data_IF_357695684035
#
_entry.id   IF_357695684035
#
_cell.length_a   1.000
_cell.length_b   1.000
_cell.length_c   1.000
_cell.angle_alpha   90.00
_cell.angle_beta   90.00
_cell.angle_gamma   90.00
#
_symmetry.space_group_name_H-M   'P 1'
#
loop_
_entity.id
_entity.type
_entity.pdbx_description
1 polymer ?
#
# COMPACT_ATOMS: atom_id res chain seq x y z
N UNK A 1 22.88 -8.84 -4.02
CA UNK A 1 23.45 -8.12 -2.66
C UNK A 1 23.44 -6.87 -3.41
N UNK A 2 22.37 -5.66 -3.33
CA UNK A 2 22.78 -4.76 -3.19
C UNK A 2 22.85 -4.07 -2.27
N UNK A 3 23.66 -2.85 -2.43
CA UNK A 3 24.48 -2.43 -1.20
C UNK A 3 23.07 -1.18 -0.46
N UNK A 4 22.91 -1.07 0.83
CA UNK A 4 22.40 -0.46 1.43
C UNK A 4 22.85 1.19 1.36
N UNK A 5 24.18 1.40 0.60
CA UNK A 5 24.26 2.69 0.93
C UNK A 5 23.60 3.53 -0.65
N UNK A 6 22.92 2.72 -1.47
CA UNK A 6 22.21 3.47 -2.38
C UNK A 6 20.99 3.96 -1.99
N UNK A 7 20.30 3.55 -0.33
CA UNK A 7 19.53 4.46 0.40
C UNK A 7 19.67 5.55 0.93
N UNK A 8 20.88 5.24 1.37
CA UNK A 8 21.62 6.47 2.68
C UNK A 8 21.76 7.83 1.29
N UNK A 9 21.60 8.30 0.04
CA UNK A 9 21.81 9.13 -1.21
C UNK A 9 20.91 9.67 -1.34
N UNK A 10 19.53 8.98 -1.20
CA UNK A 10 18.22 9.75 -1.61
C UNK A 10 17.39 10.36 -0.12
N UNK A 11 18.01 10.13 1.04
CA UNK A 11 17.39 10.94 2.07
C UNK A 11 17.80 12.60 2.24
N UNK A 12 18.81 13.15 1.78
CA UNK A 12 19.22 14.87 1.96
C UNK A 12 17.78 15.31 1.29
N UNK A 13 17.23 15.01 0.53
CA UNK A 13 16.11 16.02 -0.45
C UNK A 13 14.78 15.20 0.14
N UNK A 14 14.76 14.61 0.40
CA UNK A 14 13.31 14.14 1.28
C UNK A 14 13.08 14.69 2.85
N UNK A 15 14.29 14.58 3.43
CA UNK A 15 14.28 15.65 4.62
C UNK A 15 13.74 17.23 4.55
N UNK A 16 14.27 17.64 3.72
CA UNK A 16 14.03 18.97 3.54
C UNK A 16 12.67 19.48 2.89
N UNK A 17 12.00 18.17 2.14
CA UNK A 17 10.71 18.61 1.54
C UNK A 17 9.20 18.35 3.04
N UNK A 18 10.13 17.87 3.54
CA UNK A 18 9.60 17.57 5.03
C UNK A 18 8.96 18.73 6.05
N UNK A 19 10.02 19.65 5.49
CA UNK A 19 9.83 21.30 6.58
C UNK A 19 8.96 22.46 5.80
N UNK A 20 9.00 22.12 4.18
CA UNK A 20 8.36 23.08 3.60
C UNK A 20 6.84 23.73 3.56
N UNK A 21 6.43 24.62 4.70
CA UNK A 21 5.47 25.23 4.39
C UNK A 21 3.87 25.10 4.64
N UNK A 22 3.57 23.50 4.17
CA UNK A 22 2.21 23.40 4.28
C UNK A 22 1.77 23.08 5.45
N UNK A 23 1.19 24.20 6.24
CA UNK A 23 0.74 24.78 7.27
C UNK A 23 -0.19 23.36 7.80
N UNK A 24 -0.79 22.45 6.76
CA UNK A 24 -1.95 21.62 7.02
C UNK A 24 -1.17 20.24 7.09
N UNK A 25 0.09 20.04 7.08
CA UNK A 25 0.60 18.50 7.41
C UNK A 25 0.76 18.02 8.78
N UNK A 26 0.28 17.30 8.87
CA UNK A 26 0.53 15.83 10.43
C UNK A 26 1.56 16.13 10.61
N UNK A 27 2.13 16.23 11.62
CA UNK A 27 3.84 15.67 12.02
C UNK A 27 4.44 15.23 10.40
N UNK A 28 4.64 16.01 9.68
CA UNK A 28 4.52 15.76 7.95
C UNK A 28 4.49 14.55 7.55
N UNK A 29 3.01 14.12 7.69
CA UNK A 29 2.44 12.95 6.92
C UNK A 29 1.34 14.02 6.50
N UNK A 30 1.06 14.09 4.75
CA UNK A 30 -0.20 14.57 4.16
C UNK A 30 -1.39 13.29 3.94
N UNK A 31 -2.13 13.42 5.11
CA UNK A 31 -3.78 12.76 5.16
C UNK A 31 -4.21 12.40 3.49
N UNK A 32 -3.81 13.21 2.81
CA UNK A 32 -4.55 13.26 1.19
C UNK A 32 -3.78 12.51 0.50
N UNK A 33 -2.80 12.17 0.92
CA UNK A 33 -1.52 11.69 -0.22
C UNK A 33 -2.08 10.47 0.54
N UNK A 34 -2.08 9.95 1.88
CA UNK A 34 -2.22 8.54 2.06
C UNK A 34 -3.59 8.24 1.91
N UNK A 35 -4.48 8.68 1.87
CA UNK A 35 -5.69 8.38 0.90
C UNK A 35 -5.87 7.82 0.02
N UNK A 36 -5.29 9.12 -0.98
CA UNK A 36 -4.61 8.24 -2.40
C UNK A 36 -3.89 6.99 -2.50
N UNK A 37 -2.93 6.66 -1.95
CA UNK A 37 -2.03 5.62 -1.66
C UNK A 37 -3.63 4.76 -1.41
N UNK A 38 -4.03 4.41 -0.31
CA UNK A 38 -5.19 3.36 0.54
C UNK A 38 -6.13 3.26 -1.13
N UNK A 39 -6.70 4.36 -1.50
CA UNK A 39 -7.59 3.99 -2.93
C UNK A 39 -7.08 3.70 -4.13
N UNK A 40 -5.07 3.82 -4.33
CA UNK A 40 -4.67 3.11 -5.60
C UNK A 40 -4.08 1.45 -5.11
N UNK A 41 -4.25 0.98 -3.71
CA UNK A 41 -3.98 0.05 -3.15
C UNK A 41 -5.60 -1.07 -3.70
N UNK A 42 -6.48 -0.42 -3.09
CA UNK A 42 -7.82 -0.87 -3.44
C UNK A 42 -8.27 -1.12 -4.94
N UNK A 43 -7.78 -0.34 -5.22
CA UNK A 43 -8.48 -0.17 -7.37
C UNK A 43 -7.45 -1.52 -7.89
N UNK A 44 -5.82 -1.44 -7.50
CA UNK A 44 -5.05 -2.70 -8.27
C UNK A 44 -5.81 -4.01 -7.60
N UNK A 45 -6.25 -3.64 -6.48
CA UNK A 45 -6.41 -5.12 -5.38
C UNK A 45 -7.59 -6.05 -5.94
N UNK A 46 -8.59 -4.52 -6.87
CA UNK A 46 -9.77 -5.40 -7.02
C UNK A 46 -9.18 -5.35 -8.99
N UNK A 47 -8.70 -4.85 -9.80
CA UNK A 47 -8.03 -5.59 -10.63
C UNK A 47 -7.62 -6.81 -10.45
N UNK A 48 -6.71 -7.05 -9.80
CA UNK A 48 -6.04 -8.17 -9.71
C UNK A 48 -6.49 -9.20 -9.61
N UNK A 49 -7.49 -9.17 -8.46
CA UNK A 49 -8.55 -10.40 -7.70
C UNK A 49 -9.79 -10.47 -9.43
N UNK A 50 -9.15 -9.53 -10.17
CA UNK A 50 -10.63 -9.69 -11.14
C UNK A 50 -9.73 -10.57 -12.35
N UNK A 51 -8.76 -10.79 -12.48
CA UNK A 51 -7.84 -11.54 -13.76
C UNK A 51 -8.11 -12.93 -14.09
N UNK A 52 -8.95 -13.00 -15.28
CA UNK A 52 -9.76 -14.35 -15.58
C UNK A 52 -8.55 -15.11 -15.22
N UNK A 53 -8.72 -16.24 -15.21
CA UNK A 53 -7.78 -18.10 -15.15
C UNK A 53 -8.77 -18.71 -15.85
N UNK A 54 -9.64 -18.57 -16.20
CA UNK A 54 -10.83 -19.95 -17.28
C UNK A 54 -9.75 -20.24 -18.75
N UNK A 55 -9.33 -19.24 -19.19
CA UNK A 55 -8.66 -19.60 -20.22
C UNK A 55 -7.42 -20.66 -19.84
N UNK A 56 -7.23 -21.29 -19.26
CA UNK A 56 -5.99 -22.03 -18.87
C UNK A 56 -6.97 -23.43 -18.49
N UNK A 57 -8.14 -23.60 -18.51
CA UNK A 57 -9.35 -24.54 -18.31
C UNK A 57 -9.27 -25.18 -19.86
N UNK A 58 -8.27 -25.40 -20.52
CA UNK A 58 -8.51 -26.10 -21.75
C UNK A 58 -9.17 -27.44 -22.27
N UNK A 59 -9.89 -27.35 -22.60
CA UNK A 59 -11.07 -28.76 -23.24
C UNK A 59 -10.30 -29.32 -24.36
N UNK A 60 -10.28 -30.76 -24.22
CA UNK A 60 -10.00 -31.75 -25.10
C UNK A 60 -9.16 -32.66 -24.43
N UNK A 61 -8.22 -33.79 -25.38
CA UNK A 61 -7.22 -35.22 -24.64
C UNK A 61 -6.19 -34.50 -23.82
N UNK A 62 -5.86 -34.98 -22.93
CA UNK A 62 -4.42 -34.79 -21.98
C UNK A 62 -3.46 -35.16 -22.89
N UNK A 63 -3.41 -34.22 -23.57
CA UNK A 63 -2.01 -34.00 -24.22
C UNK A 63 -0.92 -32.91 -22.95
N UNK A 64 0.51 -33.05 -23.02
CA UNK A 64 1.52 -32.54 -21.79
C UNK A 64 1.40 -30.88 -21.77
N UNK A 65 0.80 -30.74 -23.14
CA UNK A 65 0.42 -28.81 -23.08
C UNK A 65 -0.84 -28.64 -22.49
N UNK A 66 -2.17 -29.78 -22.91
CA UNK A 66 -3.25 -29.17 -22.30
C UNK A 66 -3.23 -29.29 -20.58
N UNK A 67 -2.21 -30.38 -19.85
CA UNK A 67 -2.14 -31.28 -18.72
C UNK A 67 -1.18 -29.91 -17.75
N UNK A 68 -0.19 -29.59 -18.54
CA UNK A 68 0.51 -28.23 -18.21
C UNK A 68 -0.02 -27.11 -17.80
N UNK A 69 -1.29 -26.39 -18.78
CA UNK A 69 -2.41 -25.16 -19.00
C UNK A 69 -3.10 -25.53 -17.33
N UNK A 70 -3.69 -26.39 -17.33
CA UNK A 70 -4.72 -27.10 -16.36
C UNK A 70 -4.22 -26.62 -15.24
N UNK A 71 -2.95 -26.94 -15.15
CA UNK A 71 -2.31 -27.43 -13.93
C UNK A 71 -2.11 -25.89 -13.05
N UNK A 72 -2.12 -24.87 -14.26
CA UNK A 72 -1.33 -23.98 -13.63
C UNK A 72 -2.95 -22.50 -13.14
N UNK A 73 -3.70 -23.35 -13.20
CA UNK A 73 -5.05 -22.62 -13.30
C UNK A 73 -5.17 -22.23 -11.96
N UNK A 74 -5.48 -23.08 -10.66
CA UNK A 74 -5.49 -22.72 -9.39
C UNK A 74 -4.31 -21.92 -8.95
N UNK A 75 -3.47 -22.38 -9.09
CA UNK A 75 -1.98 -21.77 -8.62
C UNK A 75 -2.22 -20.42 -9.19
N UNK A 76 -2.23 -19.61 -10.30
CA UNK A 76 -2.59 -18.73 -10.47
C UNK A 76 -3.62 -17.89 -10.25
N UNK A 77 -4.79 -18.29 -9.72
CA UNK A 77 -5.87 -17.40 -8.89
C UNK A 77 -5.55 -17.36 -7.76
N UNK A 78 -4.99 -18.44 -6.86
CA UNK A 78 -4.33 -18.33 -5.46
C UNK A 78 -3.62 -17.21 -5.59
N UNK A 79 -2.14 -17.14 -6.29
CA UNK A 79 -1.66 -16.05 -6.36
C UNK A 79 -2.08 -14.30 -6.64
N UNK A 80 -3.01 -14.13 -7.70
CA UNK A 80 -3.50 -13.38 -7.75
C UNK A 80 -4.64 -13.03 -6.84
N UNK A 81 -5.66 -13.32 -5.93
CA UNK A 81 -6.11 -13.48 -4.15
C UNK A 81 -4.98 -13.13 -3.33
N UNK A 82 -4.05 -14.12 -3.70
CA UNK A 82 -3.38 -13.50 -2.67
C UNK A 82 -2.48 -11.99 -2.32
N UNK A 83 -2.62 -11.76 -3.39
CA UNK A 83 -1.86 -9.97 -4.22
C UNK A 83 -2.74 -9.12 -3.86
N UNK A 84 -4.28 -9.96 -3.95
CA UNK A 84 -5.33 -8.87 -3.83
C UNK A 84 -5.55 -8.69 -2.02
N UNK A 85 -5.61 -9.81 -1.60
CA UNK A 85 -5.52 -9.87 -0.40
C UNK A 85 -4.48 -8.99 0.60
N UNK A 86 -3.58 -8.91 0.25
CA UNK A 86 -2.16 -8.10 0.65
C UNK A 86 -2.47 -6.80 0.15
N UNK A 87 -2.58 -6.04 -0.82
CA UNK A 87 -2.82 -4.74 -1.38
C UNK A 87 -4.36 -5.05 -0.21
N UNK A 88 -5.42 -4.88 0.09
CA UNK A 88 -6.23 -4.57 0.81
C UNK A 88 -5.73 -4.49 2.15
N UNK A 89 -5.34 -5.72 2.86
CA UNK A 89 -4.69 -5.40 4.11
C UNK A 89 -3.78 -3.97 4.28
N UNK A 90 -3.04 -4.18 3.59
CA UNK A 90 -2.09 -2.50 3.46
C UNK A 90 -2.52 -1.49 3.75
N UNK A 91 -3.74 -1.34 2.86
CA UNK A 91 -4.88 -0.30 2.76
C UNK A 91 -5.25 0.20 3.73
N UNK A 92 -5.73 -1.10 4.67
CA UNK A 92 -6.42 -0.75 6.11
C UNK A 92 -5.53 -0.76 7.07
N UNK A 93 -4.13 -1.12 6.79
CA UNK A 93 -3.04 -0.40 8.00
C UNK A 93 -2.59 0.96 7.68
N UNK A 94 -2.57 1.18 6.81
CA UNK A 94 -2.18 2.25 6.50
C UNK A 94 -3.52 3.58 6.54
N UNK A 95 -4.58 3.09 6.63
CA UNK A 95 -6.03 4.09 6.83
C UNK A 95 -5.85 4.29 8.40
N UNK A 96 -5.65 2.69 9.44
CA UNK A 96 -5.36 3.02 10.15
C UNK A 96 -4.39 3.79 11.08
N UNK A 97 -3.05 3.83 10.89
CA UNK A 97 -1.93 4.22 10.57
C UNK A 97 -2.64 6.31 10.65
N UNK A 98 -2.90 6.22 9.49
CA UNK A 98 -3.51 7.67 9.22
C UNK A 98 -4.43 8.42 10.47
N UNK A 99 -5.01 7.60 10.94
CA UNK A 99 -5.83 8.11 12.29
C UNK A 99 -5.43 7.94 13.28
N UNK A 100 -4.90 7.02 13.90
CA UNK A 100 -3.78 7.00 14.72
C UNK A 100 -3.05 8.53 14.78
N UNK A 101 -2.25 8.91 14.01
CA UNK A 101 -1.53 10.05 13.74
C UNK A 101 -2.36 11.34 13.84
N UNK A 102 -3.27 11.56 13.47
CA UNK A 102 -4.15 12.70 13.44
C UNK A 102 -4.89 12.47 15.13
N UNK A 103 -5.23 11.52 15.71
CA UNK A 103 -5.70 11.35 16.84
C UNK A 103 -4.46 12.00 17.92
N UNK A 104 -3.03 11.43 17.68
CA UNK A 104 -1.89 11.87 18.28
C UNK A 104 -1.35 13.33 18.02
N UNK A 105 -1.60 13.98 17.10
CA UNK A 105 -1.22 15.08 16.86
C UNK A 105 -2.33 16.26 17.39
N UNK A 106 -3.40 15.95 17.30
CA UNK A 106 -3.88 16.60 17.98
C UNK A 106 -4.30 16.47 19.67
N UNK A 107 -3.80 15.61 20.24
CA UNK A 107 -3.65 15.27 21.72
C UNK A 107 -2.27 15.84 22.26
N UNK A 108 -1.43 16.22 21.08
CA UNK A 108 0.21 17.05 21.25
C UNK A 108 -0.47 18.15 20.85
N UNK A 109 -0.92 18.75 20.37
CA UNK A 109 -1.44 20.07 19.83
C UNK A 109 -2.12 20.43 21.44
N UNK A 110 -3.61 19.83 21.90
CA UNK A 110 -4.24 20.30 22.65
C UNK A 110 -3.27 20.31 24.39
N UNK A 111 -2.23 19.52 24.51
CA UNK A 111 -1.35 19.56 25.51
C UNK A 111 -0.26 21.11 25.38
N UNK A 112 -0.20 21.09 24.29
CA UNK A 112 0.75 22.62 23.82
C UNK A 112 0.10 23.76 24.23
N UNK A 113 -1.72 23.72 24.12
CA UNK A 113 -2.42 25.21 24.38
C UNK A 113 -2.65 24.69 26.02
N UNK A 114 -2.14 24.23 26.56
CA UNK A 114 -2.83 23.94 27.83
C UNK A 114 -1.23 24.56 28.28
N UNK A 115 0.03 25.00 27.97
CA UNK A 115 1.17 25.57 28.44
C UNK A 115 1.05 27.03 28.97
N UNK A 116 1.56 27.25 30.35
CA UNK A 116 1.10 28.48 30.28
C UNK A 116 2.23 29.38 29.10
N UNK A 117 2.16 30.61 28.40
CA UNK A 117 2.57 31.60 27.47
C UNK A 117 3.52 32.62 28.08
N UNK A 118 4.39 31.77 28.45
CA UNK A 118 6.05 32.89 29.41
C UNK A 118 6.34 33.91 28.02
#
# INVERSE_FOLDING_TARGET
MTPLSHLLTMLPDTIERVFGDDDDTLFGIDPDELAGICAGWRERARFVAGIPFDGLQVDGPPTRVTTALRSLAEPSRAAADSIADRLLAMSVALQQFSADAQASDAAAGRAFDLLPQR
#
